data_IF_070711587121
#
_entry.id   IF_070711587121
#
_cell.length_a   1.000
_cell.length_b   1.000
_cell.length_c   1.000
_cell.angle_alpha   90.00
_cell.angle_beta   90.00
_cell.angle_gamma   90.00
#
_symmetry.space_group_name_H-M   'P 1'
#
loop_
_entity.id
_entity.type
_entity.pdbx_description
1 polymer ?
#
# COMPACT_ATOMS: atom_id res chain seq x y z
N UNK A 1 9.03 -2.40 27.07
CA UNK A 1 10.30 -2.31 26.29
C UNK A 1 9.48 -3.27 25.26
N UNK A 2 9.40 -2.57 24.13
CA UNK A 2 9.07 -3.34 23.00
C UNK A 2 9.87 -4.09 22.54
N UNK A 3 10.51 -5.42 22.29
CA UNK A 3 11.06 -6.32 21.55
C UNK A 3 10.47 -6.83 20.43
N UNK A 4 11.47 -6.87 19.65
CA UNK A 4 11.65 -6.13 18.10
C UNK A 4 11.10 -7.50 17.51
N UNK A 5 9.99 -8.24 16.21
CA UNK A 5 9.89 -9.15 15.80
C UNK A 5 11.23 -10.06 15.40
N UNK A 6 11.87 -9.46 15.48
CA UNK A 6 13.57 -10.59 15.11
C UNK A 6 14.23 -10.70 15.87
N UNK A 7 14.10 -9.55 17.22
CA UNK A 7 14.58 -10.14 18.52
C UNK A 7 13.93 -11.13 19.28
N UNK A 8 12.35 -11.16 19.37
CA UNK A 8 11.15 -12.41 19.39
C UNK A 8 11.55 -13.63 18.98
N UNK A 9 12.02 -13.77 17.71
CA UNK A 9 11.98 -15.11 16.68
C UNK A 9 13.54 -15.66 18.52
N UNK A 10 14.12 -14.88 17.80
CA UNK A 10 16.09 -15.17 18.06
C UNK A 10 15.74 -15.69 19.63
N UNK A 11 14.87 -14.68 20.42
CA UNK A 11 14.46 -14.92 21.90
C UNK A 11 14.07 -16.38 22.40
N UNK A 12 13.09 -16.56 21.34
CA UNK A 12 11.76 -17.91 21.59
C UNK A 12 12.78 -18.83 21.11
N UNK A 13 13.74 -19.11 20.15
CA UNK A 13 14.61 -20.17 19.72
C UNK A 13 15.62 -20.33 20.59
N UNK A 14 15.90 -19.79 21.27
CA UNK A 14 16.93 -19.84 22.11
C UNK A 14 16.30 -20.21 23.62
N UNK A 15 15.39 -19.89 24.28
CA UNK A 15 14.63 -20.20 25.33
C UNK A 15 13.81 -21.57 24.67
N UNK A 16 13.49 -22.13 23.35
CA UNK A 16 12.30 -23.68 23.28
C UNK A 16 14.53 -24.88 23.08
N UNK A 17 15.28 -24.24 22.71
CA UNK A 17 16.83 -24.87 22.82
C UNK A 17 17.26 -25.29 23.82
N UNK A 18 17.33 -24.18 25.02
CA UNK A 18 18.22 -24.49 26.04
C UNK A 18 16.96 -25.09 27.39
N UNK A 19 15.76 -24.69 26.79
CA UNK A 19 14.90 -25.30 28.11
C UNK A 19 14.37 -26.56 27.69
N UNK A 20 15.29 -27.59 26.63
CA UNK A 20 15.65 -28.77 26.31
C UNK A 20 16.74 -29.34 26.89
N UNK A 21 17.38 -28.14 27.70
CA UNK A 21 18.66 -28.67 28.36
C UNK A 21 18.27 -29.38 29.38
N UNK A 22 18.88 -30.64 30.03
CA UNK A 22 18.59 -30.92 31.46
C UNK A 22 17.89 -29.92 32.55
N UNK A 23 19.42 -29.60 32.50
CA UNK A 23 19.44 -28.41 34.00
C UNK A 23 18.26 -27.89 33.85
N UNK A 24 17.81 -27.22 32.45
CA UNK A 24 16.58 -26.57 32.18
C UNK A 24 15.32 -27.00 32.78
N UNK A 25 15.19 -28.44 32.30
CA UNK A 25 14.08 -29.15 32.25
C UNK A 25 13.98 -29.64 33.54
N UNK A 26 14.57 -29.73 34.51
CA UNK A 26 14.24 -30.13 36.28
C UNK A 26 13.67 -28.79 36.68
N UNK A 27 13.68 -27.69 35.92
CA UNK A 27 13.19 -26.22 36.15
C UNK A 27 11.96 -26.07 35.79
N UNK A 28 11.80 -26.58 34.61
CA UNK A 28 11.05 -25.94 33.32
C UNK A 28 9.59 -26.53 34.01
N UNK A 29 9.60 -28.33 33.84
CA UNK A 29 8.60 -29.08 33.81
C UNK A 29 7.74 -28.88 34.76
N UNK A 30 8.26 -28.64 36.39
CA UNK A 30 7.48 -28.43 37.68
C UNK A 30 6.63 -27.02 37.49
N UNK A 31 6.70 -26.38 36.45
CA UNK A 31 6.08 -25.16 36.05
C UNK A 31 4.92 -25.19 34.64
N UNK A 32 4.91 -26.62 34.35
CA UNK A 32 4.12 -26.88 33.08
C UNK A 32 4.95 -26.66 31.78
N UNK A 33 6.17 -26.05 31.97
CA UNK A 33 6.89 -26.13 30.95
C UNK A 33 7.61 -27.31 30.27
N UNK A 34 7.00 -28.16 30.07
CA UNK A 34 7.30 -29.71 29.62
C UNK A 34 8.06 -29.64 28.57
N UNK A 35 8.36 -30.75 27.73
CA UNK A 35 8.59 -31.05 26.23
C UNK A 35 7.37 -30.60 25.51
N UNK A 36 6.10 -31.24 25.86
CA UNK A 36 4.95 -31.04 25.01
C UNK A 36 4.91 -29.18 25.40
N UNK A 37 4.52 -28.02 26.02
CA UNK A 37 4.99 -26.86 26.23
C UNK A 37 6.12 -26.60 25.22
N UNK A 38 7.04 -26.85 25.55
CA UNK A 38 8.31 -26.05 24.33
C UNK A 38 7.65 -26.88 22.61
N UNK A 39 7.10 -27.90 22.50
CA UNK A 39 6.95 -28.13 21.28
C UNK A 39 5.50 -27.06 20.53
N UNK A 40 4.52 -27.04 21.28
CA UNK A 40 3.56 -26.16 21.18
C UNK A 40 4.13 -24.55 20.82
N UNK A 41 5.17 -24.14 21.76
CA UNK A 41 5.98 -22.76 21.48
C UNK A 41 6.62 -22.74 20.05
N UNK A 42 7.54 -24.21 19.56
CA UNK A 42 7.74 -24.60 18.50
C UNK A 42 6.71 -24.36 17.30
N UNK A 43 5.81 -24.85 17.60
CA UNK A 43 4.59 -24.75 16.44
C UNK A 43 3.98 -23.76 16.39
N UNK A 44 3.96 -22.91 17.45
CA UNK A 44 3.55 -21.53 17.63
C UNK A 44 4.63 -20.30 16.11
N UNK A 45 6.04 -20.80 16.87
CA UNK A 45 7.03 -19.68 16.31
C UNK A 45 6.93 -20.22 14.29
N UNK A 46 6.79 -21.48 13.76
CA UNK A 46 6.80 -22.24 12.57
C UNK A 46 5.46 -21.40 11.68
N UNK A 47 3.98 -21.49 12.54
CA UNK A 47 3.23 -20.74 12.20
C UNK A 47 3.32 -19.20 11.95
N UNK A 48 3.69 -18.69 12.82
CA UNK A 48 4.10 -16.98 12.45
C UNK A 48 5.54 -16.90 11.66
N UNK A 49 6.10 -17.98 11.22
CA UNK A 49 7.57 -17.56 10.37
C UNK A 49 6.47 -17.74 8.54
N UNK A 50 5.38 -18.78 8.90
CA UNK A 50 4.46 -19.31 7.68
C UNK A 50 3.85 -18.13 6.89
N UNK A 51 3.35 -17.31 8.21
CA UNK A 51 2.48 -16.29 8.22
C UNK A 51 3.05 -15.18 7.70
N UNK A 52 4.31 -14.85 7.69
CA UNK A 52 4.76 -14.32 7.49
C UNK A 52 5.61 -13.90 6.13
N UNK A 53 6.60 -15.11 5.83
CA UNK A 53 6.46 -15.45 4.41
C UNK A 53 5.28 -15.46 3.15
N UNK A 54 4.34 -15.84 3.50
CA UNK A 54 3.12 -15.68 2.84
C UNK A 54 3.05 -13.94 2.99
N UNK A 55 2.89 -13.51 3.72
CA UNK A 55 2.72 -12.05 3.45
C UNK A 55 3.86 -11.26 2.95
N UNK A 56 4.85 -11.71 2.49
CA UNK A 56 6.38 -11.10 2.15
C UNK A 56 6.27 -11.55 0.62
N UNK A 57 5.76 -12.83 0.20
CA UNK A 57 5.68 -13.30 -1.00
C UNK A 57 4.48 -12.40 -2.08
N UNK A 58 3.27 -11.95 -0.61
CA UNK A 58 2.38 -11.25 -1.38
C UNK A 58 2.92 -10.32 -2.09
N UNK A 59 3.89 -9.33 -1.42
CA UNK A 59 4.09 -8.27 -0.88
C UNK A 59 4.71 -8.00 -2.76
N UNK A 60 5.56 -8.96 -3.24
CA UNK A 60 5.91 -8.75 -4.71
C UNK A 60 4.82 -8.87 -5.32
N UNK A 61 4.36 -10.09 -5.30
CA UNK A 61 2.80 -9.95 -6.39
C UNK A 61 2.26 -8.83 -6.42
N UNK A 62 2.11 -7.72 -5.40
CA UNK A 62 1.42 -6.32 -5.23
C UNK A 62 2.39 -5.64 -6.06
N UNK A 63 3.24 -5.05 -6.51
CA UNK A 63 3.97 -4.58 -7.11
C UNK A 63 3.76 -4.70 -8.17
N UNK A 64 4.33 -5.89 -9.06
CA UNK A 64 4.11 -6.47 -10.38
C UNK A 64 2.49 -6.04 -10.94
N UNK A 65 1.67 -6.63 -10.06
CA UNK A 65 0.17 -6.13 -10.46
C UNK A 65 -0.33 -4.22 -10.58
N UNK A 66 0.52 -3.62 -9.48
CA UNK A 66 0.24 -2.38 -9.52
C UNK A 66 1.00 -1.68 -10.75
N UNK A 67 2.13 -2.58 -11.28
CA UNK A 67 2.46 -1.70 -12.72
C UNK A 67 1.56 -2.21 -13.81
N UNK A 68 0.77 -3.22 -13.85
CA UNK A 68 0.39 -3.60 -15.20
C UNK A 68 -1.14 -3.11 -15.10
N UNK A 69 -2.01 -2.64 -13.68
CA UNK A 69 -2.59 -2.10 -13.54
C UNK A 69 -2.34 -0.52 -13.96
N UNK A 70 -1.40 0.33 -13.60
CA UNK A 70 -1.37 1.49 -13.79
C UNK A 70 -0.92 1.36 -15.57
N UNK A 71 -0.03 0.73 -15.99
CA UNK A 71 -0.24 0.83 -17.51
C UNK A 71 -1.68 1.25 -18.42
N UNK A 72 -2.81 0.13 -17.91
CA UNK A 72 -3.77 -0.06 -18.42
C UNK A 72 -4.47 1.38 -17.97
N UNK A 73 -4.34 1.80 -17.27
CA UNK A 73 -5.08 3.08 -16.62
C UNK A 73 -4.58 3.91 -17.40
N UNK A 74 -3.52 4.28 -17.68
CA UNK A 74 -2.69 5.61 -18.44
C UNK A 74 -3.51 5.50 -19.82
N UNK A 75 -3.19 4.24 -20.04
CA UNK A 75 -3.94 4.05 -21.64
C UNK A 75 -5.83 4.65 -21.81
N UNK A 76 -6.45 3.46 -21.00
CA UNK A 76 -8.00 3.95 -20.84
C UNK A 76 -8.13 5.32 -20.62
N UNK A 77 -7.18 6.42 -19.92
CA UNK A 77 -7.37 7.47 -19.70
C UNK A 77 -7.08 8.53 -20.57
N UNK A 78 -6.14 8.23 -21.44
CA UNK A 78 -5.64 9.21 -23.03
C UNK A 78 -6.65 9.11 -23.59
N UNK A 79 -6.65 7.72 -23.93
CA UNK A 79 -7.95 7.45 -24.86
C UNK A 79 -9.72 8.46 -24.24
N UNK A 80 -9.62 8.12 -23.10
CA UNK A 80 -10.60 8.62 -22.55
C UNK A 80 -10.54 10.28 -22.88
N UNK A 81 -9.73 11.02 -22.61
CA UNK A 81 -9.15 11.88 -22.79
C UNK A 81 -9.57 12.90 -24.44
N UNK A 82 -8.77 12.13 -25.16
CA UNK A 82 -8.63 12.52 -26.31
C UNK A 82 -10.10 12.35 -26.92
N UNK A 83 -10.88 11.29 -26.47
CA UNK A 83 -12.52 11.49 -27.01
C UNK A 83 -12.94 12.40 -26.71
N UNK A 84 -12.96 13.09 -25.56
CA UNK A 84 -13.29 14.19 -25.29
C UNK A 84 -13.00 15.54 -25.26
N UNK A 85 -11.71 15.66 -26.10
CA UNK A 85 -11.17 16.56 -26.61
C UNK A 85 -11.44 16.83 -28.09
N UNK A 86 -11.62 15.60 -28.56
CA UNK A 86 -12.45 15.53 -30.32
C UNK A 86 -13.76 15.97 -29.96
N UNK A 87 -14.61 15.15 -28.90
CA UNK A 87 -15.91 15.77 -28.97
C UNK A 87 -16.23 16.93 -28.74
N UNK A 88 -15.44 17.78 -28.08
CA UNK A 88 -15.74 19.54 -27.98
C UNK A 88 -15.18 20.33 -28.95
N UNK A 89 -14.05 19.48 -29.64
CA UNK A 89 -13.88 20.47 -30.81
C UNK A 89 -14.66 20.17 -32.07
N UNK A 90 -15.37 19.21 -32.42
CA UNK A 90 -16.13 19.05 -32.97
C UNK A 90 -17.91 19.55 -32.77
N UNK A 91 -18.35 19.93 -31.41
CA UNK A 91 -19.49 20.45 -30.71
C UNK A 91 -19.46 21.42 -29.61
N UNK A 92 -18.63 22.39 -29.73
CA UNK A 92 -17.85 23.22 -28.95
C UNK A 92 -19.89 24.03 -29.07
N UNK A 93 -20.54 24.42 -29.57
CA UNK A 93 -21.56 24.68 -29.63
C UNK A 93 -22.78 24.31 -29.55
N UNK A 94 -22.89 22.78 -29.42
CA UNK A 94 -23.84 21.67 -29.30
C UNK A 94 -24.02 21.73 -28.05
N UNK A 95 -24.25 22.28 -27.29
CA UNK A 95 -24.44 22.03 -26.02
C UNK A 95 -25.20 20.29 -25.57
N UNK A 96 -26.68 20.15 -26.81
CA UNK A 96 -27.26 18.95 -26.40
C UNK A 96 -25.98 17.27 -26.62
N UNK A 97 -25.18 17.56 -27.44
CA UNK A 97 -24.35 16.63 -27.81
C UNK A 97 -23.42 16.20 -26.92
N UNK A 98 -22.76 17.97 -26.12
CA UNK A 98 -22.05 17.96 -24.95
C UNK A 98 -22.54 17.13 -23.58
N UNK A 99 -24.41 17.06 -23.69
CA UNK A 99 -24.67 16.36 -22.18
C UNK A 99 -25.03 15.16 -22.44
N UNK A 100 -24.94 14.70 -23.86
CA UNK A 100 -24.89 13.25 -24.22
C UNK A 100 -24.05 12.25 -23.76
N UNK A 101 -22.63 13.35 -24.00
CA UNK A 101 -21.76 12.62 -23.78
C UNK A 101 -20.89 13.17 -21.99
N UNK A 102 -22.08 13.55 -21.37
CA UNK A 102 -21.99 14.16 -19.82
C UNK A 102 -20.58 15.10 -19.64
N UNK A 103 -20.61 16.21 -20.70
CA UNK A 103 -19.22 17.11 -20.87
C UNK A 103 -19.42 18.52 -20.33
N UNK A 104 -21.14 18.53 -20.64
CA UNK A 104 -21.07 19.93 -19.81
C UNK A 104 -20.76 20.93 -19.22
N UNK A 105 -20.48 20.32 -17.67
CA UNK A 105 -19.91 20.46 -16.61
C UNK A 105 -18.29 20.72 -16.67
N UNK A 106 -17.36 20.02 -17.92
CA UNK A 106 -15.89 19.64 -17.51
C UNK A 106 -15.74 21.01 -18.57
N UNK A 107 -14.78 21.99 -17.84
CA UNK A 107 -13.95 23.03 -18.28
C UNK A 107 -12.83 22.73 -18.60
N UNK A 108 -12.00 23.10 -19.50
CA UNK A 108 -10.68 22.80 -19.89
C UNK A 108 -9.65 23.29 -19.20
N UNK A 109 -8.88 21.83 -17.95
CA UNK A 109 -8.21 22.73 -16.92
C UNK A 109 -7.64 23.86 -17.56
N UNK A 110 -7.27 24.77 -16.69
CA UNK A 110 -6.67 25.70 -17.45
C UNK A 110 -5.03 25.55 -17.79
N UNK A 111 -5.08 26.25 -19.11
CA UNK A 111 -4.31 26.08 -19.52
C UNK A 111 -2.46 26.12 -18.73
N UNK A 112 -2.18 25.96 -17.89
CA UNK A 112 -0.76 26.34 -17.31
C UNK A 112 0.06 26.64 -18.25
N UNK A 113 -0.03 27.62 -18.53
CA UNK A 113 1.34 28.95 -18.81
C UNK A 113 2.48 28.39 -18.09
N UNK A 114 2.95 27.40 -18.88
CA UNK A 114 4.49 27.35 -18.41
C UNK A 114 5.43 28.98 -18.42
N UNK A 115 5.04 29.84 -17.32
CA UNK A 115 6.24 30.50 -17.40
C UNK A 115 7.34 29.95 -17.80
N UNK A 116 8.26 30.00 -19.05
CA UNK A 116 9.36 30.08 -19.14
C UNK A 116 10.33 30.80 -18.74
N UNK A 117 10.38 30.96 -17.43
CA UNK A 117 11.23 32.00 -16.15
C UNK A 117 12.45 31.77 -16.90
N UNK A 118 12.97 32.49 -18.65
CA UNK A 118 13.91 32.83 -18.81
C UNK A 118 15.41 33.51 -18.10
N UNK A 119 15.59 32.95 -16.93
CA UNK A 119 16.85 33.51 -15.97
C UNK A 119 17.78 33.73 -16.64
N UNK A 120 18.16 34.77 -17.88
CA UNK A 120 19.32 35.30 -18.23
C UNK A 120 20.26 35.65 -16.81
N UNK A 121 21.33 35.12 -16.81
CA UNK A 121 22.15 36.23 -15.90
C UNK A 121 23.40 35.55 -16.34
N UNK A 122 24.03 36.62 -17.22
CA UNK A 122 25.71 36.56 -17.26
C UNK A 122 26.07 37.37 -16.31
N UNK A 123 27.27 37.54 -15.64
CA UNK A 123 28.01 37.69 -14.56
C UNK A 123 28.56 36.85 -13.92
N UNK A 124 29.98 36.51 -15.01
CA UNK A 124 31.72 36.55 -14.65
C UNK A 124 32.06 37.16 -12.90
N UNK A 125 32.92 35.84 -12.79
CA UNK A 125 33.69 36.59 -11.65
C UNK A 125 34.64 35.50 -10.76
N UNK A 126 35.52 35.08 -10.82
CA UNK A 126 36.77 34.49 -9.62
C UNK A 126 36.79 33.09 -8.88
N UNK A 127 37.77 32.38 -9.01
CA UNK A 127 38.42 31.27 -9.11
C UNK A 127 38.77 31.41 -7.59
N UNK A 128 38.79 30.18 -6.71
CA UNK A 128 40.14 29.51 -5.53
C UNK A 128 39.51 29.98 -4.35
N UNK A 129 39.16 28.97 -3.34
CA UNK A 129 39.95 28.28 -2.66
C UNK A 129 39.26 27.43 -1.60
N UNK A 130 39.35 26.39 -1.20
CA UNK A 130 39.05 25.30 -0.10
C UNK A 130 40.36 25.18 0.99
N UNK A 131 40.15 25.36 2.20
CA UNK A 131 39.38 23.88 2.78
C UNK A 131 39.11 24.05 3.94
N UNK A 132 38.46 22.67 4.43
CA UNK A 132 38.27 21.93 5.49
C UNK A 132 37.74 22.79 6.93
N UNK A 133 37.04 22.70 7.61
CA UNK A 133 36.88 22.31 9.09
C UNK A 133 35.51 21.75 9.71
N UNK A 134 35.76 20.99 10.91
CA UNK A 134 35.24 19.91 11.72
C UNK A 134 33.87 20.72 12.01
N UNK A 135 32.95 19.49 12.82
CA UNK A 135 32.32 20.14 13.85
C UNK A 135 30.79 20.67 13.68
N UNK A 136 29.39 20.20 14.29
CA UNK A 136 28.80 19.00 15.21
C UNK A 136 27.80 19.28 15.70
N UNK A 137 26.93 18.59 16.46
CA UNK A 137 25.59 18.75 16.69
C UNK A 137 24.38 18.82 15.50
N UNK A 138 23.46 18.66 15.70
CA UNK A 138 22.09 17.89 16.89
C UNK A 138 20.93 17.46 16.14
N UNK A 139 20.17 16.44 16.79
CA UNK A 139 18.74 15.94 17.13
C UNK A 139 18.37 17.34 16.59
N UNK A 140 16.65 16.40 16.06
CA UNK A 140 15.80 17.02 15.33
C UNK A 140 14.64 16.22 14.95
N UNK A 141 14.07 15.38 16.07
CA UNK A 141 12.73 14.67 16.12
C UNK A 141 11.36 15.53 15.78
N UNK A 142 10.99 15.09 14.54
CA UNK A 142 9.44 15.53 14.66
C UNK A 142 8.55 14.82 13.37
N UNK A 143 7.14 13.63 14.82
CA UNK A 143 6.53 13.33 14.20
C UNK A 143 5.10 14.13 13.70
N UNK A 144 4.98 13.98 12.24
CA UNK A 144 3.55 14.85 11.94
C UNK A 144 2.59 13.51 11.61
N UNK A 145 1.45 13.52 12.53
CA UNK A 145 0.27 13.31 12.33
C UNK A 145 -0.48 14.31 11.36
N UNK A 146 -1.34 13.81 10.49
CA UNK A 146 -2.01 14.43 9.98
C UNK A 146 -3.44 14.49 10.73
N UNK A 147 -3.91 15.76 11.15
CA UNK A 147 -4.76 16.27 11.65
C UNK A 147 -6.42 15.84 10.67
N UNK A 148 -7.56 15.18 11.25
CA UNK A 148 -8.78 14.87 10.19
C UNK A 148 -9.08 16.30 10.85
N UNK A 149 -9.80 17.43 9.51
CA UNK A 149 -10.52 18.17 9.83
C UNK A 149 -11.73 18.14 8.70
N UNK A 150 -13.05 17.59 9.14
CA UNK A 150 -14.26 17.32 8.83
C UNK A 150 -14.87 18.81 8.77
N UNK A 151 -14.97 19.79 7.82
CA UNK A 151 -16.14 20.32 7.57
C UNK A 151 -17.08 20.14 6.59
N UNK A 152 -18.21 19.97 7.23
CA UNK A 152 -19.64 19.80 7.00
C UNK A 152 -20.03 21.04 6.02
N UNK A 153 -20.14 21.14 4.75
CA UNK A 153 -20.50 22.33 3.71
C UNK A 153 -21.11 21.62 3.00
N UNK A 154 -22.73 21.32 3.06
CA UNK A 154 -23.27 21.67 1.86
C UNK A 154 -23.56 22.19 1.29
N UNK A 155 -22.69 22.48 0.07
CA UNK A 155 -22.91 22.89 -1.37
C UNK A 155 -23.48 22.44 -1.93
N UNK A 156 -24.49 22.85 -2.97
CA UNK A 156 -25.60 22.24 -4.34
C UNK A 156 -24.43 23.04 -5.37
N UNK A 157 -23.16 22.54 -5.42
CA UNK A 157 -22.31 23.07 -6.60
C UNK A 157 -21.95 22.00 -6.98
N UNK A 158 -22.02 21.77 -8.32
CA UNK A 158 -21.78 21.06 -9.05
C UNK A 158 -20.28 20.67 -9.08
N UNK A 159 -19.73 19.76 -8.18
CA UNK A 159 -18.51 19.49 -8.19
C UNK A 159 -17.80 19.10 -8.88
N UNK A 160 -17.01 19.99 -9.47
CA UNK A 160 -16.19 19.67 -10.62
C UNK A 160 -14.76 18.36 -10.44
N UNK A 161 -15.30 17.02 -10.71
CA UNK A 161 -14.41 16.00 -9.34
C UNK A 161 -13.78 15.88 -11.48
N UNK A 162 -12.56 16.12 -11.14
CA UNK A 162 -11.38 15.90 -12.10
C UNK A 162 -11.00 13.92 -11.93
N UNK A 163 -11.29 13.60 -13.02
CA UNK A 163 -11.21 12.05 -13.08
C UNK A 163 -10.27 11.53 -12.20
N UNK A 164 -9.43 12.27 -11.72
CA UNK A 164 -8.77 12.01 -10.87
C UNK A 164 -9.01 11.84 -9.28
N UNK A 165 -10.05 12.32 -8.97
CA UNK A 165 -10.29 12.83 -7.64
C UNK A 165 -11.59 11.25 -7.75
N UNK A 166 -12.27 10.90 -8.47
CA UNK A 166 -13.44 9.52 -8.64
C UNK A 166 -12.24 8.57 -8.33
N UNK A 167 -13.23 7.42 -7.82
CA UNK A 167 -12.27 6.30 -7.23
C UNK A 167 -12.68 5.33 -8.41
N UNK A 168 -12.02 4.43 -8.41
CA UNK A 168 -11.40 3.42 -9.90
C UNK A 168 -13.09 2.68 -9.84
N UNK A 169 -14.03 2.48 -9.15
CA UNK A 169 -15.38 2.09 -10.47
C UNK A 169 -15.87 3.16 -10.90
N UNK A 170 -16.13 4.51 -10.44
CA UNK A 170 -16.78 5.84 -11.08
C UNK A 170 -16.11 6.30 -12.11
N UNK A 171 -14.93 5.96 -12.02
CA UNK A 171 -14.00 6.28 -13.37
C UNK A 171 -14.23 5.15 -14.57
N UNK A 172 -14.27 3.92 -14.13
CA UNK A 172 -14.08 3.29 -15.56
C UNK A 172 -15.90 3.09 -15.85
N UNK A 173 -16.71 3.50 -14.68
CA UNK A 173 -18.13 3.41 -15.52
C UNK A 173 -18.62 4.89 -15.84
N UNK A 174 -17.36 6.01 -15.91
CA UNK A 174 -18.08 7.18 -16.79
C UNK A 174 -17.02 6.94 -18.26
N UNK A 175 -15.87 6.43 -18.04
CA UNK A 175 -15.30 5.99 -19.64
C UNK A 175 -16.25 5.25 -20.42
N UNK A 176 -16.84 4.18 -19.76
CA UNK A 176 -17.80 3.03 -20.68
C UNK A 176 -18.73 4.13 -21.02
N UNK A 177 -19.63 4.97 -20.44
CA UNK A 177 -20.91 6.19 -20.84
C UNK A 177 -19.98 6.78 -21.84
N UNK A 178 -19.05 6.81 -21.65
CA UNK A 178 -18.38 8.06 -22.99
C UNK A 178 -18.26 7.62 -24.34
N UNK A 179 -17.70 6.02 -23.98
CA UNK A 179 -17.33 5.37 -25.27
C UNK A 179 -18.91 4.78 -26.06
N UNK A 180 -19.67 4.54 -24.87
CA UNK A 180 -21.22 3.69 -25.20
C UNK A 180 -21.40 4.83 -25.99
N UNK A 181 -21.48 5.94 -25.68
CA UNK A 181 -22.27 7.16 -26.35
C UNK A 181 -22.28 7.18 -27.64
N UNK A 182 -20.81 7.45 -27.97
CA UNK A 182 -20.61 7.37 -29.72
C UNK A 182 -21.29 6.52 -30.77
N UNK A 183 -21.80 5.00 -30.25
CA UNK A 183 -22.62 4.63 -31.19
C UNK A 183 -24.03 4.65 -30.76
N UNK A 184 -24.40 5.71 -29.94
CA UNK A 184 -26.14 6.61 -30.16
C UNK A 184 -25.75 7.59 -31.03
N UNK A 185 -25.18 8.38 -31.16
CA UNK A 185 -24.82 9.26 -31.82
C UNK A 185 -25.55 9.13 -33.14
N UNK A 186 -26.50 10.20 -34.09
CA UNK A 186 -26.80 10.21 -35.34
C UNK A 186 -25.30 9.85 -35.84
N UNK A 187 -25.96 9.44 -37.92
CA UNK A 187 -24.68 8.88 -38.65
C UNK A 187 -24.22 9.91 -38.61
N UNK A 188 -24.73 11.60 -39.12
CA UNK A 188 -23.99 12.39 -39.49
C UNK A 188 -23.05 13.03 -38.29
N UNK A 189 -23.17 12.77 -37.08
CA UNK A 189 -22.47 13.08 -35.81
C UNK A 189 -20.96 12.10 -35.94
N UNK A 190 -21.38 10.36 -36.29
CA UNK A 190 -20.12 9.35 -36.57
C UNK A 190 -19.89 9.55 -37.26
N UNK A 191 -19.95 10.00 -38.68
CA UNK A 191 -19.05 10.27 -39.71
C UNK A 191 -18.33 11.44 -39.15
N UNK A 192 -18.46 12.27 -38.57
CA UNK A 192 -17.38 13.49 -38.20
C UNK A 192 -16.45 13.07 -37.40
N UNK A 193 -16.95 12.15 -36.41
CA UNK A 193 -16.03 11.92 -35.27
C UNK A 193 -15.07 10.75 -36.21
N UNK A 194 -15.62 9.86 -36.98
CA UNK A 194 -14.67 8.88 -37.70
C UNK A 194 -13.48 9.78 -38.36
N UNK A 195 -14.08 10.85 -39.78
CA UNK A 195 -13.28 11.65 -40.10
C UNK A 195 -12.09 12.28 -38.59
N UNK A 196 -12.27 12.37 -37.65
CA UNK A 196 -11.71 13.36 -36.57
C UNK A 196 -10.82 11.53 -35.98
N UNK A 197 -10.87 10.59 -36.67
CA UNK A 197 -9.65 9.18 -35.96
C UNK A 197 -10.63 8.93 -35.22
N UNK A 198 -12.01 8.71 -34.65
CA UNK A 198 -12.99 7.99 -33.72
C UNK A 198 -14.36 7.36 -34.67
N UNK A 199 -13.48 6.19 -35.68
CA UNK A 199 -14.53 5.26 -35.85
C UNK A 199 -15.10 4.35 -34.97
N UNK A 200 -15.73 3.19 -35.22
CA UNK A 200 -16.58 2.23 -34.31
C UNK A 200 -15.61 0.94 -34.21
N UNK A 201 -14.38 0.89 -34.82
CA UNK A 201 -12.97 0.35 -34.85
C UNK A 201 -12.00 0.73 -33.50
N UNK A 202 -11.68 1.91 -33.70
CA UNK A 202 -10.97 3.02 -32.52
C UNK A 202 -12.04 2.85 -31.38
N UNK A 203 -13.18 3.33 -31.57
CA UNK A 203 -13.89 3.09 -30.13
C UNK A 203 -14.30 2.07 -29.28
N UNK A 204 -14.29 0.82 -30.28
CA UNK A 204 -13.94 -0.76 -29.77
C UNK A 204 -12.75 -0.98 -28.70
N UNK A 205 -11.39 -0.46 -29.29
CA UNK A 205 -10.29 -0.67 -29.14
C UNK A 205 -10.13 -0.38 -27.85
N UNK A 206 -11.02 1.52 -28.00
CA UNK A 206 -10.94 1.79 -26.04
C UNK A 206 -11.46 1.40 -25.18
N UNK A 207 -13.05 0.86 -25.59
CA UNK A 207 -13.39 0.03 -24.66
C UNK A 207 -13.20 -1.35 -24.38
N UNK A 208 -12.34 -1.77 -25.08
CA UNK A 208 -11.74 -3.22 -24.92
C UNK A 208 -10.43 -3.09 -23.53
N UNK A 209 -9.95 -1.88 -24.04
CA UNK A 209 -9.17 -0.74 -22.81
C UNK A 209 -9.62 -1.26 -21.62
N UNK A 210 -10.62 -0.23 -21.27
CA UNK A 210 -11.24 0.17 -20.05
C UNK A 210 -11.65 -1.39 -19.65
N UNK A 211 -12.48 -2.45 -20.40
CA UNK A 211 -12.64 -3.63 -19.95
C UNK A 211 -11.68 -4.14 -19.67
N UNK A 212 -10.12 -4.17 -19.88
CA UNK A 212 -8.92 -5.13 -19.07
C UNK A 212 -8.67 -3.86 -17.91
N UNK A 213 -8.74 -2.78 -17.68
CA UNK A 213 -8.33 -2.42 -16.83
C UNK A 213 -9.45 -2.46 -15.86
N UNK A 214 -10.41 -2.58 -16.06
CA UNK A 214 -11.70 -3.24 -14.86
C UNK A 214 -11.29 -4.63 -14.68
N UNK A 215 -10.50 -5.45 -15.48
CA UNK A 215 -10.69 -6.79 -14.63
C UNK A 215 -9.03 -6.33 -14.21
N UNK A 216 -8.14 -5.94 -14.65
CA UNK A 216 -7.14 -5.80 -13.25
C UNK A 216 -7.27 -5.11 -12.16
N UNK A 217 -8.26 -4.46 -12.21
CA UNK A 217 -8.49 -3.78 -10.79
C UNK A 217 -9.52 -4.70 -10.05
N UNK A 218 -10.53 -5.44 -10.60
CA UNK A 218 -10.95 -6.22 -9.89
C UNK A 218 -9.99 -7.60 -9.21
N UNK A 219 -8.74 -8.08 -10.16
CA UNK A 219 -8.23 -8.78 -9.70
C UNK A 219 -7.09 -8.50 -8.27
N UNK A 220 -6.80 -7.09 -8.60
CA UNK A 220 -5.94 -6.55 -7.63
C UNK A 220 -6.99 -6.27 -6.72
N UNK A 221 -7.88 -6.04 -6.21
CA UNK A 221 -8.58 -6.12 -5.11
C UNK A 221 -8.85 -7.10 -5.03
N UNK A 222 -9.17 -8.68 -5.17
CA UNK A 222 -9.29 -10.03 -5.01
C UNK A 222 -7.77 -10.11 -4.11
N UNK A 223 -6.52 -9.30 -4.78
CA UNK A 223 -5.20 -9.92 -3.89
C UNK A 223 -5.17 -9.22 -2.59
N UNK A 224 -5.56 -7.89 -2.50
CA UNK A 224 -5.39 -7.06 -0.89
C UNK A 224 -6.64 -7.46 -0.47
N UNK A 225 -7.53 -8.18 -0.55
CA UNK A 225 -8.40 -9.19 0.40
C UNK A 225 -7.76 -10.19 1.06
N UNK A 226 -7.05 -10.81 0.38
CA UNK A 226 -5.94 -12.27 0.53
C UNK A 226 -5.14 -11.77 1.33
N UNK A 227 -4.43 -10.69 1.01
CA UNK A 227 -2.96 -9.60 2.02
C UNK A 227 -3.75 -9.32 3.46
N UNK A 228 -4.97 -8.52 3.08
CA UNK A 228 -5.46 -8.26 4.74
C UNK A 228 -5.97 -9.24 5.53
N UNK A 229 -5.88 -10.38 4.72
CA UNK A 229 -6.39 -11.92 5.79
C UNK A 229 -4.97 -11.96 6.69
N UNK A 230 -3.76 -12.29 5.51
CA UNK A 230 -2.83 -12.72 5.86
C UNK A 230 -2.06 -12.11 7.11
N UNK A 231 -2.17 -10.42 6.42
CA UNK A 231 -1.40 -9.82 7.94
C UNK A 231 -2.17 -9.94 9.05
N UNK A 232 -3.46 -9.97 9.07
CA UNK A 232 -4.25 -10.43 10.17
C UNK A 232 -4.26 -12.02 10.77
N UNK A 233 -3.88 -12.52 9.70
CA UNK A 233 -3.67 -13.91 10.39
C UNK A 233 -1.83 -13.76 11.30
N UNK A 234 -0.90 -12.92 10.77
CA UNK A 234 0.52 -13.11 10.82
C UNK A 234 0.34 -12.09 11.99
N UNK A 235 -0.25 -11.05 12.18
CA UNK A 235 -0.32 -10.51 13.61
C UNK A 235 -0.99 -11.33 14.55
N UNK A 236 -1.77 -11.93 14.53
CA UNK A 236 -2.55 -13.03 15.41
C UNK A 236 -1.53 -13.85 15.98
N UNK A 237 -0.61 -14.54 15.13
CA UNK A 237 -0.06 -15.57 15.00
C UNK A 237 1.39 -14.78 16.04
N UNK A 238 1.68 -13.63 15.89
CA UNK A 238 2.77 -12.56 16.56
C UNK A 238 2.41 -12.92 18.01
N UNK A 239 0.82 -12.33 18.16
CA UNK A 239 0.14 -11.94 19.08
C UNK A 239 0.50 -13.55 20.57
N UNK A 240 -0.02 -14.52 19.69
CA UNK A 240 0.20 -15.70 20.50
C UNK A 240 1.32 -16.21 20.79
N UNK A 241 2.41 -15.77 20.20
CA UNK A 241 3.64 -16.66 20.41
C UNK A 241 4.19 -15.37 21.24
N UNK A 242 4.17 -14.12 20.99
CA UNK A 242 4.41 -13.35 22.65
C UNK A 242 3.45 -13.73 23.61
N UNK A 243 2.52 -14.03 24.07
CA UNK A 243 2.17 -14.12 24.85
C UNK A 243 2.28 -15.60 25.28
N UNK A 244 2.47 -16.70 24.60
CA UNK A 244 3.24 -18.28 25.01
C UNK A 244 4.91 -17.63 25.50
N UNK A 245 5.56 -16.44 25.16
CA UNK A 245 6.92 -16.52 25.64
C UNK A 245 6.81 -15.56 26.50
N UNK A 246 5.99 -14.32 26.97
CA UNK A 246 6.26 -13.67 28.22
C UNK A 246 5.35 -14.44 29.28
N UNK A 247 4.09 -15.39 29.73
CA UNK A 247 3.53 -16.39 30.16
C UNK A 247 5.45 -17.23 30.39
N UNK A 248 5.71 -18.29 29.73
CA UNK A 248 6.74 -19.16 29.89
C UNK A 248 8.12 -17.78 30.70
N UNK A 249 8.88 -17.04 30.37
CA UNK A 249 9.95 -15.77 30.75
C UNK A 249 8.93 -15.67 32.21
N UNK A 250 7.89 -15.31 32.47
CA UNK A 250 7.37 -14.92 33.67
C UNK A 250 7.06 -15.89 34.56
N UNK A 251 6.73 -17.83 34.38
CA UNK A 251 6.99 -18.51 35.50
C UNK A 251 8.77 -18.98 35.59
N UNK A 252 9.08 -19.02 34.53
CA UNK A 252 10.58 -19.31 34.78
C UNK A 252 11.70 -18.44 35.75
N UNK A 253 11.28 -17.11 35.58
CA UNK A 253 11.91 -16.28 36.31
C UNK A 253 11.32 -16.66 38.01
N UNK A 254 10.37 -17.00 38.24
CA UNK A 254 9.10 -17.25 39.13
C UNK A 254 10.09 -18.45 39.82
N UNK A 255 10.04 -19.57 39.22
CA UNK A 255 10.61 -20.69 39.52
C UNK A 255 12.39 -20.51 39.61
N UNK A 256 12.69 -19.98 39.21
CA UNK A 256 14.44 -19.35 39.25
C UNK A 256 14.68 -18.72 40.67
N UNK A 257 13.70 -17.58 41.01
CA UNK A 257 13.83 -17.37 42.11
C UNK A 257 13.39 -18.04 43.55
N UNK A 258 12.46 -19.18 43.21
CA UNK A 258 12.23 -19.98 44.15
C UNK A 258 12.77 -21.36 44.63
N UNK A 259 13.40 -21.66 43.95
CA UNK A 259 13.92 -22.92 43.79
C UNK A 259 15.52 -23.37 42.91
N UNK A 260 16.00 -22.19 43.09
CA UNK A 260 17.71 -22.04 42.48
C UNK A 260 18.16 -21.04 43.55
N UNK A 261 19.29 -21.83 44.18
CA UNK A 261 20.30 -21.20 44.83
C UNK A 261 20.41 -19.76 44.03
N UNK A 262 21.03 -18.68 45.13
CA UNK A 262 21.29 -17.54 44.63
C UNK A 262 22.73 -17.52 43.60
N UNK A 263 22.89 -18.18 43.88
CA UNK A 263 24.46 -18.45 43.57
C UNK A 263 24.45 -18.91 41.75
N UNK A 264 23.10 -19.69 41.54
CA UNK A 264 22.82 -20.44 40.38
C UNK A 264 22.03 -19.40 39.21
N UNK A 265 21.53 -18.52 40.01
CA UNK A 265 20.37 -17.38 39.53
C UNK A 265 20.73 -16.96 38.10
N UNK A 266 21.93 -16.22 38.08
CA UNK A 266 22.23 -15.56 37.37
C UNK A 266 22.58 -16.66 36.13
N UNK A 267 23.31 -17.64 35.98
CA UNK A 267 23.77 -18.82 35.27
C UNK A 267 22.40 -19.43 34.61
N UNK A 268 21.26 -19.72 35.47
CA UNK A 268 19.92 -19.87 34.90
C UNK A 268 19.00 -19.00 34.05
N UNK A 269 19.11 -17.67 34.46
CA UNK A 269 18.51 -16.43 33.52
C UNK A 269 19.34 -16.18 32.32
N UNK A 270 20.76 -16.56 31.96
CA UNK A 270 21.37 -16.36 31.41
C UNK A 270 21.02 -17.67 29.96
N UNK A 271 21.49 -18.60 30.38
CA UNK A 271 20.84 -19.79 29.93
C UNK A 271 19.51 -19.74 29.24
N UNK A 272 18.50 -19.22 29.87
CA UNK A 272 16.86 -19.42 29.15
C UNK A 272 17.17 -17.85 28.54
N UNK A 273 17.95 -17.33 28.47
CA UNK A 273 17.91 -16.15 27.62
C UNK A 273 17.01 -14.71 28.33
N UNK A 274 16.78 -14.78 29.40
CA UNK A 274 15.87 -14.15 30.24
C UNK A 274 16.29 -12.65 31.08
#
# INVERSE_FOLDING_TARGET
MRISQDNLKIRIKQFITNGRHPDCQGLLEPIGYGESRLAAGEALLDAWQEAREKVKSQGSVKKSATQTERAAERTAQLEATALREAVRTLWMEDESTLEQFDLVNYRRPPRRTVKHTNGSTNGDGSTADAPASEASYSDGSAAETPVNGSTNGKSNGSSWVSDYQLGTPERIARWRVLFSTVGKLDEAKQTKLAEFGWDTAHVGQAMELVEKYAQADAAQQKKFKVMEINQAAAKKAEQELRRWYLQATRLTRSAIKRRVLPEQQQYMRDLLGL
#
